data_IF_293408614335
#
_entry.id   IF_293408614335
#
_cell.length_a   1.000
_cell.length_b   1.000
_cell.length_c   1.000
_cell.angle_alpha   90.00
_cell.angle_beta   90.00
_cell.angle_gamma   90.00
#
_symmetry.space_group_name_H-M   'P 1'
#
loop_
_entity.id
_entity.type
_entity.pdbx_description
1 polymer ?
#
# COMPACT_ATOMS: atom_id res chain seq x y z
N UNK A 1 -2.26 -6.10 -17.85
CA UNK A 1 -1.98 -6.28 -16.73
C UNK A 1 -2.25 -4.87 -15.98
N UNK A 2 -3.03 -5.38 -14.51
CA UNK A 2 -3.42 -4.00 -13.88
C UNK A 2 -4.64 -2.92 -14.27
N UNK A 3 -4.42 -2.26 -14.03
CA UNK A 3 -4.98 -1.09 -14.76
C UNK A 3 -5.62 -1.17 -16.55
N UNK A 4 -4.29 -1.67 -17.25
CA UNK A 4 -4.06 -2.09 -18.36
C UNK A 4 -5.49 -2.98 -18.95
N UNK A 5 -6.14 -3.64 -18.06
CA UNK A 5 -7.47 -4.41 -18.45
C UNK A 5 -8.87 -3.78 -18.07
N UNK A 6 -8.33 -2.43 -17.40
CA UNK A 6 -9.90 -1.36 -17.55
C UNK A 6 -9.90 -0.72 -19.15
N UNK A 7 -9.18 -0.97 -20.17
CA UNK A 7 -9.18 -0.84 -21.38
C UNK A 7 -10.44 -1.11 -22.35
N UNK A 8 -10.73 -2.26 -22.05
CA UNK A 8 -11.59 -3.21 -22.69
C UNK A 8 -12.58 -3.87 -21.84
N UNK A 9 -13.85 -3.86 -21.60
CA UNK A 9 -15.09 -3.93 -20.84
C UNK A 9 -15.18 -5.15 -21.04
N UNK A 10 -15.20 -5.79 -22.53
CA UNK A 10 -15.49 -6.93 -22.85
C UNK A 10 -14.53 -7.96 -22.55
N UNK A 11 -13.42 -7.62 -22.69
CA UNK A 11 -12.37 -8.66 -22.18
C UNK A 11 -12.11 -8.72 -20.96
N UNK A 12 -11.60 -8.09 -20.05
CA UNK A 12 -12.47 -7.88 -18.59
C UNK A 12 -13.76 -8.86 -18.17
N UNK A 13 -14.55 -8.67 -18.78
CA UNK A 13 -16.28 -9.37 -18.40
C UNK A 13 -15.59 -11.02 -18.87
N UNK A 14 -15.12 -11.38 -19.70
CA UNK A 14 -14.75 -12.55 -20.13
C UNK A 14 -13.47 -13.05 -19.56
N UNK A 15 -12.73 -12.62 -19.02
CA UNK A 15 -11.54 -12.94 -17.53
C UNK A 15 -12.26 -13.40 -16.49
N UNK A 16 -13.38 -12.43 -15.70
CA UNK A 16 -14.11 -12.32 -14.69
C UNK A 16 -15.29 -14.10 -14.81
N UNK A 17 -15.63 -13.94 -15.89
CA UNK A 17 -16.79 -14.78 -16.21
C UNK A 17 -15.78 -16.52 -16.03
N UNK A 18 -14.48 -16.66 -16.66
CA UNK A 18 -13.51 -17.66 -16.45
C UNK A 18 -12.88 -17.86 -15.29
N UNK A 19 -12.91 -16.63 -14.42
CA UNK A 19 -12.28 -17.36 -12.99
C UNK A 19 -13.46 -17.63 -12.16
N UNK A 20 -14.79 -16.95 -12.30
CA UNK A 20 -15.82 -17.33 -11.14
C UNK A 20 -16.54 -18.83 -11.38
N UNK A 21 -16.40 -18.87 -13.15
CA UNK A 21 -16.94 -20.28 -13.48
C UNK A 21 -16.24 -21.62 -12.83
N UNK A 22 -16.92 -22.44 -12.53
CA UNK A 22 -16.90 -23.11 -11.02
C UNK A 22 -15.59 -23.17 -9.50
N UNK A 23 -15.21 -21.85 -9.58
CA UNK A 23 -14.14 -21.11 -8.69
C UNK A 23 -14.66 -21.52 -7.25
N UNK A 24 -14.20 -22.23 -6.62
CA UNK A 24 -14.97 -22.72 -5.11
C UNK A 24 -14.16 -21.86 -3.80
N UNK A 25 -13.21 -20.69 -4.59
CA UNK A 25 -12.77 -19.99 -3.06
C UNK A 25 -13.62 -17.90 -3.31
N UNK A 26 -13.64 -17.57 -2.47
CA UNK A 26 -14.09 -16.02 -2.68
C UNK A 26 -12.92 -15.04 -3.23
N UNK A 27 -13.73 -14.41 -4.48
CA UNK A 27 -12.70 -13.79 -5.30
C UNK A 27 -12.84 -12.31 -4.10
N UNK A 28 -11.75 -11.96 -4.61
CA UNK A 28 -11.58 -10.46 -4.05
C UNK A 28 -11.28 -9.64 -5.53
N UNK A 29 -11.37 -8.07 -5.73
CA UNK A 29 -11.04 -7.78 -6.89
C UNK A 29 -10.76 -6.26 -6.36
N UNK A 30 -9.21 -5.85 -6.80
CA UNK A 30 -8.80 -4.50 -6.55
C UNK A 30 -8.98 -3.85 -8.25
N UNK A 31 -9.22 -2.58 -7.91
CA UNK A 31 -9.46 -1.85 -9.37
C UNK A 31 -9.22 -0.36 -8.89
N UNK A 32 -9.28 0.23 -10.15
CA UNK A 32 -9.14 1.56 -10.25
C UNK A 32 -10.72 2.23 -11.13
N UNK A 33 -10.92 3.28 -10.94
CA UNK A 33 -11.85 4.24 -11.50
C UNK A 33 -12.17 4.33 -12.80
N UNK A 34 -11.28 3.70 -13.89
CA UNK A 34 -11.55 3.55 -15.08
C UNK A 34 -9.76 3.39 -15.54
N UNK A 35 -10.00 3.74 -16.71
CA UNK A 35 -8.06 3.49 -17.10
C UNK A 35 -7.93 5.05 -17.62
N UNK A 36 -8.65 5.72 -18.42
CA UNK A 36 -8.91 6.99 -19.40
C UNK A 36 -9.15 8.09 -18.52
N UNK A 37 -10.61 8.03 -18.43
CA UNK A 37 -11.60 8.81 -17.56
C UNK A 37 -12.24 8.22 -16.34
N UNK A 38 -12.71 8.94 -15.19
CA UNK A 38 -13.74 8.65 -14.50
C UNK A 38 -14.78 8.24 -14.89
N UNK A 39 -15.56 8.93 -15.91
CA UNK A 39 -16.87 8.44 -16.29
C UNK A 39 -16.99 7.11 -17.07
N UNK A 40 -15.65 6.38 -17.65
CA UNK A 40 -15.72 4.85 -17.06
C UNK A 40 -16.29 4.23 -16.14
N UNK A 41 -16.10 4.60 -14.87
CA UNK A 41 -16.56 3.95 -13.51
C UNK A 41 -17.63 3.62 -13.63
N UNK A 42 -18.90 4.11 -14.06
CA UNK A 42 -20.36 3.53 -14.28
C UNK A 42 -20.44 2.08 -14.57
N UNK A 43 -19.86 1.66 -15.54
CA UNK A 43 -19.72 1.15 -16.46
C UNK A 43 -19.28 -0.47 -15.79
N UNK A 44 -17.91 0.12 -15.45
CA UNK A 44 -16.50 -0.77 -14.67
C UNK A 44 -17.63 -1.33 -13.36
N UNK A 45 -18.11 -0.70 -12.64
CA UNK A 45 -19.24 -0.94 -11.42
C UNK A 45 -20.47 -1.49 -11.73
N UNK A 46 -20.95 -1.34 -12.65
CA UNK A 46 -22.40 -2.01 -13.63
C UNK A 46 -21.53 -3.71 -13.54
N UNK A 47 -20.16 -3.72 -14.18
CA UNK A 47 -20.08 -4.99 -14.79
C UNK A 47 -19.36 -5.80 -13.48
N UNK A 48 -18.92 -4.96 -12.30
CA UNK A 48 -18.36 -5.75 -11.39
C UNK A 48 -19.67 -5.94 -10.26
N UNK A 49 -20.65 -5.49 -10.27
CA UNK A 49 -22.19 -5.72 -9.36
C UNK A 49 -22.68 -7.03 -9.58
N UNK A 50 -22.19 -7.77 -11.55
CA UNK A 50 -22.83 -8.72 -11.98
C UNK A 50 -22.21 -10.19 -11.37
N UNK A 51 -20.81 -9.89 -10.51
CA UNK A 51 -20.83 -11.07 -9.47
C UNK A 51 -20.08 -11.07 -8.22
N UNK A 52 -20.32 -11.69 -7.41
CA UNK A 52 -20.41 -12.05 -6.25
C UNK A 52 -19.00 -11.94 -5.25
N UNK A 53 -18.38 -10.88 -5.18
CA UNK A 53 -17.22 -10.47 -4.88
C UNK A 53 -17.04 -10.73 -3.01
N UNK A 54 -16.00 -10.82 -2.35
CA UNK A 54 -15.89 -10.92 -1.25
C UNK A 54 -15.57 -9.77 -1.12
N UNK A 55 -15.32 -9.03 -2.08
CA UNK A 55 -14.77 -7.49 -1.51
C UNK A 55 -14.41 -6.75 -3.00
N UNK A 56 -14.81 -5.90 -2.92
CA UNK A 56 -14.44 -4.53 -4.47
C UNK A 56 -13.30 -3.24 -3.45
N UNK A 57 -11.75 -3.40 -3.36
CA UNK A 57 -10.99 -2.79 -3.41
C UNK A 57 -10.90 -1.17 -4.48
N UNK A 58 -11.29 -0.81 -3.93
CA UNK A 58 -11.52 0.96 -5.20
C UNK A 58 -10.30 1.85 -4.21
N UNK A 59 -9.26 1.83 -6.13
CA UNK A 59 -8.69 2.83 -5.47
C UNK A 59 -8.96 4.06 -6.87
N UNK A 60 -9.70 5.33 -6.05
CA UNK A 60 -10.26 6.23 -6.61
C UNK A 60 -9.38 7.48 -7.64
N UNK A 61 -8.40 6.75 -8.59
CA UNK A 61 -7.43 7.22 -9.43
C UNK A 61 -7.58 6.31 -10.51
N UNK A 62 -7.55 7.17 -11.69
CA UNK A 62 -7.59 6.38 -13.52
C UNK A 62 -6.17 6.16 -13.59
N UNK A 63 -5.94 5.15 -14.73
CA UNK A 63 -5.02 3.96 -14.81
C UNK A 63 -4.21 4.68 -15.17
N UNK A 64 -4.41 6.04 -15.80
CA UNK A 64 -3.26 7.30 -16.95
C UNK A 64 -2.41 7.85 -15.89
N UNK A 65 -3.22 8.20 -14.12
CA UNK A 65 -3.08 8.92 -13.76
C UNK A 65 -1.88 8.39 -12.81
N UNK A 66 -1.68 7.24 -12.62
CA UNK A 66 -0.73 6.37 -11.62
C UNK A 66 -0.99 6.67 -10.25
N UNK A 67 -0.22 7.98 -9.47
CA UNK A 67 -0.16 8.40 -8.37
C UNK A 67 -0.20 9.78 -8.46
N UNK A 68 0.19 10.78 -9.70
CA UNK A 68 -0.22 12.01 -9.24
C UNK A 68 -1.68 12.42 -9.05
N UNK A 69 -1.95 13.51 -8.41
CA UNK A 69 -2.92 14.09 -8.23
C UNK A 69 -3.57 13.80 -6.61
N UNK A 70 -4.78 13.97 -6.12
CA UNK A 70 -5.47 13.56 -5.04
C UNK A 70 -6.23 12.38 -5.56
N UNK A 71 -6.72 11.29 -4.86
CA UNK A 71 -8.43 10.26 -4.89
C UNK A 71 -9.23 11.65 -5.10
N UNK A 72 -10.10 10.55 -6.24
CA UNK A 72 -11.36 11.30 -6.55
C UNK A 72 -12.26 10.85 -5.20
N UNK A 73 -12.73 11.76 -4.53
CA UNK A 73 -13.73 10.86 -3.45
C UNK A 73 -14.92 10.65 -3.48
N UNK A 74 -15.27 11.41 -4.39
CA UNK A 74 -17.07 11.53 -5.41
C UNK A 74 -17.08 10.14 -6.20
N UNK A 75 -15.84 9.84 -6.64
CA UNK A 75 -15.93 8.59 -7.62
C UNK A 75 -16.17 7.28 -6.33
N UNK A 76 -15.60 7.01 -5.03
CA UNK A 76 -15.33 6.56 -4.67
C UNK A 76 -16.80 6.12 -3.46
N UNK A 77 -17.35 7.38 -3.60
CA UNK A 77 -18.47 7.71 -2.78
C UNK A 77 -19.47 7.18 -3.97
N UNK A 78 -20.01 6.90 -5.19
CA UNK A 78 -20.50 6.70 -5.75
C UNK A 78 -20.32 4.76 -5.54
N UNK A 79 -19.49 4.82 -5.55
CA UNK A 79 -19.03 3.06 -5.09
C UNK A 79 -20.21 2.72 -3.72
N UNK A 80 -19.18 3.47 -2.93
CA UNK A 80 -19.88 3.32 -1.55
C UNK A 80 -21.66 2.84 -1.65
N UNK A 81 -22.20 4.08 -2.81
CA UNK A 81 -23.94 4.06 -3.11
C UNK A 81 -24.43 2.97 -3.84
N UNK A 82 -23.96 2.41 -5.11
CA UNK A 82 -24.06 1.93 -6.07
C UNK A 82 -23.67 0.39 -6.22
N UNK A 83 -22.50 0.12 -5.57
CA UNK A 83 -22.12 -1.43 -5.55
C UNK A 83 -23.12 -2.47 -4.78
N UNK A 84 -23.01 -3.45 -4.98
CA UNK A 84 -23.85 -4.38 -4.71
C UNK A 84 -22.23 -5.48 -3.43
N UNK A 85 -21.09 -5.13 -3.49
CA UNK A 85 -20.30 -6.01 -3.30
C UNK A 85 -19.93 -5.10 -2.12
N UNK A 86 -19.08 -5.18 -0.68
CA UNK A 86 -18.25 -4.75 0.31
C UNK A 86 -17.10 -3.97 -0.54
N UNK A 87 -17.46 -2.46 -0.05
CA UNK A 87 -16.43 -1.84 -1.08
C UNK A 87 -15.08 -1.14 0.29
N UNK A 88 -14.25 -1.19 -0.08
CA UNK A 88 -12.76 -1.27 0.37
C UNK A 88 -11.88 0.01 -0.41
N UNK A 89 -11.93 1.07 0.54
CA UNK A 89 -10.92 2.08 0.03
C UNK A 89 -9.34 1.87 0.03
N UNK A 90 -8.70 2.30 -0.75
CA UNK A 90 -7.35 2.20 -1.06
C UNK A 90 -6.93 3.54 -1.88
N UNK A 91 -6.11 4.07 -1.13
CA UNK A 91 -5.60 5.34 -1.98
C UNK A 91 -5.01 6.64 -0.79
N UNK A 92 -3.78 6.89 -0.62
CA UNK A 92 -2.65 7.92 -0.18
C UNK A 92 -3.05 7.32 1.74
N UNK A 93 -3.15 6.66 1.94
CA UNK A 93 -3.61 6.51 3.30
C UNK A 93 -1.61 6.44 4.07
N UNK A 94 -1.21 7.15 3.98
CA UNK A 94 0.54 7.37 4.81
C UNK A 94 0.58 7.72 6.02
N UNK A 95 -0.57 7.63 7.21
CA UNK A 95 -0.84 8.21 8.10
C UNK A 95 -1.78 7.64 9.07
N UNK A 96 -2.17 7.46 10.25
CA UNK A 96 -2.97 7.28 10.80
C UNK A 96 -3.64 8.62 11.21
N UNK A 97 -3.22 9.72 11.16
CA UNK A 97 -3.87 10.78 10.99
C UNK A 97 -4.55 11.24 9.60
N UNK A 98 -4.68 10.22 8.78
CA UNK A 98 -4.84 10.48 7.56
C UNK A 98 -6.47 10.86 7.61
N UNK A 99 -6.91 12.09 6.81
CA UNK A 99 -8.28 12.75 6.78
C UNK A 99 -9.45 11.77 6.46
N UNK A 100 -9.21 11.14 5.34
CA UNK A 100 -10.33 9.94 4.94
C UNK A 100 -10.90 9.09 5.63
N UNK A 101 -9.63 8.53 6.74
CA UNK A 101 -9.89 7.76 7.56
C UNK A 101 -10.75 8.29 8.83
N UNK A 102 -10.38 9.24 9.43
CA UNK A 102 -11.06 9.97 10.48
C UNK A 102 -12.30 10.76 10.63
N UNK A 103 -12.33 11.29 9.08
CA UNK A 103 -13.92 12.05 8.66
C UNK A 103 -14.93 11.57 8.04
N UNK A 104 -14.61 10.28 7.57
CA UNK A 104 -15.70 9.28 6.83
C UNK A 104 -16.00 8.11 7.26
N UNK A 105 -17.34 8.59 8.04
CA UNK A 105 -17.62 7.19 8.81
C UNK A 105 -18.55 5.68 7.92
N UNK A 106 -18.41 6.56 6.81
CA UNK A 106 -18.97 5.62 5.45
C UNK A 106 -17.84 4.23 4.94
N UNK A 107 -16.81 4.56 5.29
CA UNK A 107 -15.22 3.50 5.44
C UNK A 107 -15.12 2.64 6.30
N UNK A 108 -15.58 1.76 6.20
CA UNK A 108 -15.75 0.58 6.72
C UNK A 108 -14.21 -0.56 7.09
N UNK A 109 -14.02 -0.48 5.68
CA UNK A 109 -12.53 -1.06 5.68
C UNK A 109 -11.75 -0.26 4.70
N UNK A 110 -10.19 -0.41 4.86
CA UNK A 110 -9.16 0.88 3.99
C UNK A 110 -7.60 -0.53 3.84
N UNK A 111 -7.55 -0.18 3.00
CA UNK A 111 -6.23 -1.20 1.99
C UNK A 111 -4.80 -0.11 2.27
N UNK A 112 -3.95 -0.33 3.14
CA UNK A 112 -3.17 0.36 3.12
C UNK A 112 -1.66 -0.50 2.32
N UNK A 113 -1.11 0.57 1.13
CA UNK A 113 -0.25 -0.39 0.61
C UNK A 113 1.16 0.75 1.47
N UNK A 114 1.69 1.56 0.88
CA UNK A 114 2.71 2.40 0.82
C UNK A 114 3.04 2.77 2.45
N UNK A 115 2.09 3.31 2.94
CA UNK A 115 1.74 3.43 4.05
C UNK A 115 2.41 2.60 5.18
N UNK A 116 1.77 1.33 4.71
CA UNK A 116 2.12 0.37 5.60
C UNK A 116 4.21 -0.66 5.53
N UNK A 117 4.41 -0.05 4.83
CA UNK A 117 5.64 -0.30 4.26
C UNK A 117 6.48 0.90 4.81
N UNK A 118 6.35 2.11 4.76
CA UNK A 118 6.86 3.39 5.37
C UNK A 118 6.83 3.12 6.92
N UNK A 119 5.63 2.61 7.73
CA UNK A 119 5.58 2.50 9.12
C UNK A 119 4.36 1.21 9.07
N UNK A 120 5.44 0.58 9.50
CA UNK A 120 4.48 -1.06 9.75
C UNK A 120 3.76 -1.56 11.24
N UNK A 121 3.64 -0.30 11.63
CA UNK A 121 2.39 -0.37 13.05
C UNK A 121 1.46 0.74 12.32
N UNK A 122 1.37 1.26 11.44
CA UNK A 122 -0.01 2.10 11.08
C UNK A 122 -1.36 1.57 11.23
N UNK A 123 -1.62 0.43 11.30
CA UNK A 123 -3.09 0.10 11.75
C UNK A 123 -3.09 0.16 13.45
N UNK A 124 -2.04 -0.51 14.13
CA UNK A 124 -1.94 -0.15 15.75
C UNK A 124 -2.56 1.16 15.86
N UNK A 125 -1.60 1.97 15.26
CA UNK A 125 -1.95 3.61 15.36
C UNK A 125 -2.86 3.93 15.11
N UNK A 126 -3.98 3.45 13.95
CA UNK A 126 -5.24 3.93 13.36
C UNK A 126 -6.01 3.64 14.45
N UNK A 127 -5.96 2.42 15.34
CA UNK A 127 -6.35 1.84 16.36
C UNK A 127 -6.63 2.02 17.44
N UNK A 128 -5.42 3.71 17.55
CA UNK A 128 -5.20 4.21 18.55
C UNK A 128 -4.30 3.61 19.84
N UNK A 129 -3.33 2.26 19.36
CA UNK A 129 -2.38 2.53 19.75
C UNK A 129 -0.90 3.23 19.80
N UNK A 130 0.20 2.66 20.28
CA UNK A 130 1.66 3.97 19.87
C UNK A 130 2.08 3.48 18.94
N UNK A 131 2.67 4.28 18.21
CA UNK A 131 3.78 4.51 17.11
C UNK A 131 4.85 3.40 17.79
N UNK A 132 5.39 2.60 16.45
CA UNK A 132 6.14 2.16 16.45
C UNK A 132 8.03 2.83 17.07
N UNK A 133 8.62 2.27 18.11
CA UNK A 133 10.01 2.36 19.13
C UNK A 133 11.17 2.05 17.72
N UNK A 134 12.14 2.49 17.66
CA UNK A 134 13.25 2.30 16.98
C UNK A 134 14.14 0.59 17.03
N UNK A 135 13.47 0.28 18.75
CA UNK A 135 13.84 -1.38 18.88
C UNK A 135 12.76 -2.12 17.68
N UNK A 136 11.57 -1.89 17.77
CA UNK A 136 10.72 -2.73 17.12
C UNK A 136 10.99 -2.50 15.79
N UNK A 137 11.45 -1.30 15.35
CA UNK A 137 11.49 -1.02 13.34
C UNK A 137 12.54 -1.42 13.46
N UNK A 138 13.84 -2.13 14.28
CA UNK A 138 15.29 -2.68 13.78
C UNK A 138 14.92 -4.31 13.67
N UNK A 139 13.98 -4.98 15.12
CA UNK A 139 13.93 -6.22 15.47
C UNK A 139 13.05 -6.56 13.55
N UNK A 140 11.78 -5.78 13.58
CA UNK A 140 10.98 -5.73 11.88
C UNK A 140 12.52 -5.81 10.86
N UNK A 141 12.90 -4.90 10.54
CA UNK A 141 13.87 -4.51 9.46
C UNK A 141 14.92 -5.98 9.48
N UNK A 142 15.29 -6.65 11.23
CA UNK A 142 16.46 -7.72 11.11
C UNK A 142 15.89 -8.99 10.54
N UNK A 143 14.67 -9.25 10.91
CA UNK A 143 13.77 -10.67 10.47
C UNK A 143 13.43 -10.77 8.36
N UNK A 144 13.27 -9.16 8.43
CA UNK A 144 13.30 -8.92 6.71
C UNK A 144 14.60 -9.59 6.36
N UNK A 145 15.44 -9.07 6.68
CA UNK A 145 17.08 -9.31 5.94
C UNK A 145 17.37 -10.21 6.28
N UNK A 146 17.04 -11.23 7.49
CA UNK A 146 17.15 -12.73 7.64
C UNK A 146 16.20 -13.73 6.79
N UNK A 147 15.31 -13.09 6.57
CA UNK A 147 14.50 -13.57 5.27
C UNK A 147 14.78 -13.41 4.09
N UNK A 148 15.25 -12.47 3.78
CA UNK A 148 15.66 -11.97 2.50
C UNK A 148 17.14 -12.97 2.23
N UNK A 149 18.23 -12.96 3.13
CA UNK A 149 19.11 -13.60 2.85
C UNK A 149 19.05 -15.26 2.73
N UNK A 150 17.70 -15.94 3.07
CA UNK A 150 17.32 -17.46 2.93
C UNK A 150 17.12 -17.10 1.25
N UNK A 151 16.13 -16.22 0.48
CA UNK A 151 15.83 -16.36 -0.66
C UNK A 151 16.77 -15.60 -1.87
N UNK A 152 17.81 -14.74 -1.33
CA UNK A 152 18.67 -14.82 -2.63
C UNK A 152 20.18 -14.70 -1.98
N UNK A 153 21.05 -15.64 -2.75
CA UNK A 153 22.11 -16.01 -2.74
C UNK A 153 23.34 -15.24 -2.64
N UNK A 154 22.87 -13.63 -3.51
CA UNK A 154 23.80 -12.37 -3.20
C UNK A 154 23.59 -11.07 -2.31
N UNK A 155 24.66 -11.11 -1.16
CA UNK A 155 24.29 -9.92 -0.54
C UNK A 155 23.85 -8.53 -1.25
N UNK A 156 24.43 -8.40 -2.57
CA UNK A 156 24.16 -7.22 -3.14
C UNK A 156 22.58 -7.46 -3.37
N UNK A 157 21.62 -8.32 -3.80
CA UNK A 157 20.25 -8.51 -3.68
C UNK A 157 19.81 -8.01 -2.79
N UNK A 158 20.29 -8.82 -1.57
CA UNK A 158 19.87 -8.80 -0.27
C UNK A 158 19.52 -7.27 0.10
N UNK A 159 20.45 -6.40 -0.38
CA UNK A 159 20.66 -4.98 -0.25
C UNK A 159 20.22 -4.09 -0.92
N UNK A 160 19.64 -4.29 -1.94
CA UNK A 160 19.26 -3.83 -2.86
C UNK A 160 17.65 -4.52 -2.88
N UNK A 161 16.88 -5.24 -2.07
CA UNK A 161 15.78 -5.16 -1.81
C UNK A 161 15.55 -4.23 -0.03
N UNK A 162 16.40 -3.96 0.37
CA UNK A 162 16.00 -3.72 2.11
C UNK A 162 16.34 -1.83 1.78
N UNK A 163 17.13 -1.56 0.66
CA UNK A 163 16.74 -0.28 0.28
C UNK A 163 15.31 0.30 -0.23
N UNK A 164 15.29 -0.68 -1.04
CA UNK A 164 14.09 -0.29 -1.59
C UNK A 164 12.72 0.07 -0.39
N UNK A 165 13.30 -0.41 0.56
CA UNK A 165 12.15 -0.10 1.62
C UNK A 165 11.90 1.36 2.38
N UNK A 166 13.73 1.20 2.67
CA UNK A 166 13.96 2.35 2.91
C UNK A 166 13.48 3.77 2.20
N UNK A 167 13.25 3.79 0.84
CA UNK A 167 12.73 4.83 -0.06
C UNK A 167 11.24 5.21 0.85
N UNK A 168 10.46 4.34 0.90
CA UNK A 168 9.39 4.91 1.75
C UNK A 168 9.61 4.88 3.77
N UNK A 169 9.87 4.14 4.41
CA UNK A 169 10.56 4.04 5.43
C UNK A 169 11.18 5.18 5.80
N UNK A 170 12.30 5.60 5.22
CA UNK A 170 13.00 6.83 5.50
C UNK A 170 12.44 8.10 6.27
N UNK A 171 11.64 8.90 5.00
CA UNK A 171 11.17 9.69 5.43
C UNK A 171 10.10 9.82 6.40
N UNK A 172 9.76 8.53 6.80
CA UNK A 172 9.03 8.18 8.07
C UNK A 172 9.35 8.58 9.54
N UNK A 173 10.90 7.59 9.22
CA UNK A 173 11.97 7.93 10.24
C UNK A 173 12.34 9.08 10.46
N UNK A 174 12.52 9.73 9.64
CA UNK A 174 13.58 11.10 9.81
C UNK A 174 12.33 11.92 10.35
N UNK A 175 10.95 12.28 9.95
CA UNK A 175 10.19 13.43 10.91
C UNK A 175 10.04 12.70 11.96
N UNK A 176 10.15 12.01 12.36
CA UNK A 176 10.14 11.21 14.18
C UNK A 176 11.31 11.23 14.28
N UNK A 177 12.52 12.07 14.58
CA UNK A 177 13.54 12.23 15.06
C UNK A 177 14.63 10.66 14.67
N UNK A 178 14.03 10.30 13.62
CA UNK A 178 15.67 9.29 13.55
C UNK A 178 16.50 9.86 12.73
N UNK A 179 17.72 10.44 12.84
CA UNK A 179 18.56 10.69 12.21
C UNK A 179 18.17 11.40 10.89
N UNK A 180 18.97 11.83 10.10
CA UNK A 180 19.03 13.23 9.08
C UNK A 180 18.64 12.26 7.40
N UNK A 181 18.67 13.45 6.71
CA UNK A 181 18.46 13.26 5.04
C UNK A 181 20.24 12.26 4.53
N UNK A 182 20.85 13.21 5.46
CA UNK A 182 22.30 12.39 5.29
C UNK A 182 22.30 11.10 5.21
N UNK A 183 22.25 10.33 6.71
CA UNK A 183 22.41 9.35 7.52
C UNK A 183 21.49 8.28 6.58
N UNK A 184 20.37 8.41 5.96
CA UNK A 184 19.64 8.09 5.25
C UNK A 184 20.66 7.70 3.69
N UNK A 185 20.86 8.83 2.89
CA UNK A 185 21.68 8.38 1.72
C UNK A 185 23.02 7.86 2.40
N UNK A 186 23.72 7.97 3.33
CA UNK A 186 24.28 7.13 3.55
C UNK A 186 24.40 5.53 4.02
N UNK A 187 22.86 5.40 4.13
CA UNK A 187 22.52 3.68 4.22
C UNK A 187 22.03 3.45 3.21
N UNK A 188 21.82 4.42 2.31
CA UNK A 188 21.25 4.35 0.67
C UNK A 188 22.43 3.69 -0.40
N UNK A 189 23.61 4.22 -0.11
CA UNK A 189 25.13 3.92 -0.60
C UNK A 189 26.28 2.86 -0.02
N UNK A 190 25.46 2.13 0.91
CA UNK A 190 26.27 1.20 1.66
C UNK A 190 26.54 0.34 0.64
N UNK A 191 27.43 -0.84 0.51
CA UNK A 191 27.32 -1.95 -0.34
C UNK A 191 27.79 -3.08 0.25
N UNK A 192 27.70 -3.03 1.92
CA UNK A 192 27.93 -4.86 2.65
C UNK A 192 27.00 -3.92 3.67
N UNK A 193 26.38 -5.30 3.91
CA UNK A 193 25.34 -5.36 5.02
C UNK A 193 25.80 -4.69 6.32
N UNK A 194 27.24 -4.87 6.80
CA UNK A 194 27.54 -4.36 8.26
C UNK A 194 27.84 -2.84 8.23
N UNK A 195 27.74 -2.35 6.98
CA UNK A 195 27.50 -1.24 6.89
C UNK A 195 26.08 -0.85 6.79
N UNK A 196 25.19 -1.62 6.28
CA UNK A 196 24.13 -1.18 6.24
C UNK A 196 23.46 -1.44 7.47
N UNK A 197 23.82 -2.23 8.27
CA UNK A 197 23.31 -2.20 9.69
C UNK A 197 23.83 -1.41 10.93
N UNK A 198 25.13 -0.86 10.12
CA UNK A 198 25.38 0.30 11.38
C UNK A 198 24.73 1.64 11.27
N UNK A 199 24.37 1.86 10.09
CA UNK A 199 23.79 3.08 9.66
C UNK A 199 21.82 2.97 10.09
N UNK A 200 21.24 1.90 9.57
CA UNK A 200 20.30 1.62 10.14
C UNK A 200 19.74 1.90 11.54
N UNK A 201 20.93 0.96 12.63
CA UNK A 201 21.18 1.21 13.98
C UNK A 201 21.05 2.82 14.66
N UNK A 202 22.32 3.62 13.80
CA UNK A 202 22.17 4.86 13.69
C UNK A 202 21.02 5.91 13.84
N UNK A 203 20.06 5.48 12.14
CA UNK A 203 18.82 6.01 11.89
C UNK A 203 17.56 5.82 13.23
N UNK A 204 18.02 4.39 13.61
CA UNK A 204 16.05 3.75 14.46
C UNK A 204 16.66 4.51 15.50
N UNK A 205 17.98 4.84 16.29
CA UNK A 205 18.39 4.85 17.82
C UNK A 205 18.18 6.11 18.25
N UNK A 206 17.74 7.06 17.28
CA UNK A 206 17.17 8.28 17.56
C UNK A 206 15.66 9.03 17.73
N UNK A 207 14.90 7.57 17.23
CA UNK A 207 13.46 7.87 17.80
C UNK A 207 13.18 7.66 19.08
N UNK A 208 12.20 8.71 18.93
CA UNK A 208 11.60 9.40 20.32
C UNK A 208 10.26 8.05 20.25
N UNK A 209 10.08 7.78 21.67
CA UNK A 209 8.68 6.71 21.83
C UNK A 209 7.74 8.14 22.27
N UNK A 210 6.91 8.20 21.65
CA UNK A 210 5.50 9.09 21.93
C UNK A 210 4.52 8.29 22.44
#
# INVERSE_FOLDING_TARGET
RGAGSLKDLELLKEFLDRITDGFPYRLSVKTRVGFSDVGEWAALLDLYNRYSLSELIVHPRVGRQMYKGVPDMAAFEYALVNSRNPVVYNGDIRTADNKVIKCNTEINATMIGRGMVANPAIFREIKGGSCPTGGELMDFMSDICEAYRVEFDSEINVLHKLKEIWVYMGPYVINRGGGSDRDLKMLQKTRRLVEYKAHMRSLLSGLKST
#
